data_IF_399876074372
#
_entry.id   IF_399876074372
#
_cell.length_a   1.000
_cell.length_b   1.000
_cell.length_c   1.000
_cell.angle_alpha   90.00
_cell.angle_beta   90.00
_cell.angle_gamma   90.00
#
_symmetry.space_group_name_H-M   'P 1'
#
loop_
_entity.id
_entity.type
_entity.pdbx_description
1 polymer ?
#
# COMPACT_ATOMS: atom_id res chain seq x y z
N UNK A 1 -15.53 11.63 -2.16
CA UNK A 1 -14.44 12.45 -1.72
C UNK A 1 -13.03 11.91 -2.67
N UNK A 2 -12.44 12.79 -3.51
CA UNK A 2 -11.43 12.24 -4.58
C UNK A 2 -10.35 12.80 -3.62
N UNK A 3 -10.12 12.08 -2.41
CA UNK A 3 -8.57 12.27 -2.12
C UNK A 3 -7.29 12.31 -2.67
N UNK A 4 -6.40 12.91 -2.76
CA UNK A 4 -4.90 13.50 -3.21
C UNK A 4 -4.25 12.10 -3.16
N UNK A 5 -3.40 12.05 -4.09
CA UNK A 5 -1.77 11.35 -4.09
C UNK A 5 -1.13 10.69 -2.55
N UNK A 6 -0.88 12.29 -1.74
CA UNK A 6 -0.08 12.22 -1.02
C UNK A 6 -0.83 11.90 0.79
N UNK A 7 -2.21 11.99 0.36
CA UNK A 7 -3.54 11.42 1.32
C UNK A 7 -3.26 9.81 1.33
N UNK A 8 -3.49 8.94 0.34
CA UNK A 8 -3.48 7.91 0.08
C UNK A 8 -2.06 6.88 0.31
N UNK A 9 -1.17 7.87 0.10
CA UNK A 9 -0.02 7.76 0.54
C UNK A 9 0.08 7.87 2.12
N UNK A 10 0.16 8.69 2.81
CA UNK A 10 0.03 8.87 4.26
C UNK A 10 -1.27 7.57 4.86
N UNK A 11 -2.05 6.88 4.27
CA UNK A 11 -2.90 6.12 4.81
C UNK A 11 -2.37 4.74 4.50
N UNK A 12 -1.61 4.38 3.31
CA UNK A 12 -1.22 3.32 2.77
C UNK A 12 0.61 3.04 3.76
N UNK A 13 1.08 4.30 4.13
CA UNK A 13 2.24 4.00 4.83
C UNK A 13 1.80 4.27 5.75
N UNK A 14 0.45 4.56 6.71
CA UNK A 14 0.38 4.43 8.43
C UNK A 14 -0.10 2.77 8.44
N UNK A 15 -0.50 2.10 7.36
CA UNK A 15 -0.61 0.61 7.94
C UNK A 15 -0.11 -0.22 7.18
N UNK A 16 1.26 0.01 6.57
CA UNK A 16 2.54 -0.74 5.70
C UNK A 16 3.17 -0.59 7.43
N UNK A 17 3.52 0.77 7.62
CA UNK A 17 4.95 1.29 8.71
C UNK A 17 6.08 0.56 8.50
N UNK A 18 6.68 -0.19 8.62
CA UNK A 18 8.32 -1.15 8.63
C UNK A 18 7.75 -2.61 8.65
N UNK A 19 6.35 -2.99 8.02
CA UNK A 19 6.07 -4.47 7.47
C UNK A 19 6.43 -4.01 6.26
N UNK A 20 5.85 -5.75 5.85
CA UNK A 20 5.35 -5.64 4.01
C UNK A 20 4.41 -6.23 3.84
N UNK A 21 3.55 -6.21 3.28
CA UNK A 21 2.21 -6.81 2.98
C UNK A 21 1.86 -7.19 2.17
N UNK A 22 1.08 -8.13 1.05
CA UNK A 22 0.47 -8.32 -0.36
C UNK A 22 -0.43 -7.65 -0.31
N UNK A 23 -0.88 -6.62 -1.34
CA UNK A 23 -1.83 -5.95 -1.82
C UNK A 23 -3.91 -7.20 -0.88
N UNK A 24 -3.75 -7.90 -0.91
CA UNK A 24 -4.59 -8.67 0.22
C UNK A 24 -4.90 -7.99 1.69
N UNK A 25 -3.37 -8.70 2.36
CA UNK A 25 -3.12 -8.60 3.76
C UNK A 25 -3.43 -6.81 4.29
N UNK A 26 -2.92 -5.91 3.07
CA UNK A 26 -3.04 -4.30 3.37
C UNK A 26 -4.41 -4.31 2.97
N UNK A 27 -5.32 -4.60 2.14
CA UNK A 27 -6.87 -4.31 2.16
C UNK A 27 -7.31 -4.69 3.26
N UNK A 28 -7.24 -5.83 4.23
CA UNK A 28 -7.66 -6.66 5.65
C UNK A 28 -7.35 -5.75 6.83
N UNK A 29 -5.97 -5.39 6.78
CA UNK A 29 -5.45 -4.45 8.22
C UNK A 29 -6.37 -2.89 7.53
N UNK A 30 -6.30 -2.35 6.36
CA UNK A 30 -6.89 -1.21 5.86
C UNK A 30 -8.15 -1.40 6.71
N UNK A 31 -9.27 -2.30 6.34
CA UNK A 31 -10.30 -2.59 6.93
C UNK A 31 -10.68 -2.96 8.18
N UNK A 32 -9.60 -3.26 9.13
CA UNK A 32 -9.78 -3.39 10.38
C UNK A 32 -9.68 -2.27 11.24
N UNK A 33 -8.67 -1.10 10.15
CA UNK A 33 -8.80 -0.39 11.36
C UNK A 33 -9.40 0.70 10.80
N UNK A 34 -11.36 0.26 10.21
CA UNK A 34 -11.96 1.26 9.83
C UNK A 34 -11.42 2.04 8.34
N UNK A 35 -10.33 2.00 8.16
CA UNK A 35 -9.89 2.88 6.96
C UNK A 35 -10.49 2.70 5.97
N UNK A 36 -11.39 3.54 4.85
CA UNK A 36 -11.97 3.03 3.60
C UNK A 36 -10.75 3.31 2.71
N UNK A 37 -10.72 1.80 2.05
CA UNK A 37 -9.70 1.75 0.63
C UNK A 37 -10.15 2.78 -0.48
N UNK A 38 -9.25 3.59 -0.99
CA UNK A 38 -9.54 4.22 -1.89
C UNK A 38 -9.89 2.96 -2.99
N UNK A 39 -11.04 3.08 -3.62
CA UNK A 39 -11.75 1.77 -4.95
C UNK A 39 -10.75 0.42 -5.20
N UNK A 40 -9.57 1.69 -6.02
CA UNK A 40 -8.35 0.17 -6.33
C UNK A 40 -7.41 0.54 -5.36
N UNK A 41 -7.05 0.18 -4.79
CA UNK A 41 -6.10 -0.07 -3.83
C UNK A 41 -4.79 -0.67 -4.72
N UNK A 42 -4.81 -2.16 -5.56
CA UNK A 42 -3.80 -1.91 -6.09
C UNK A 42 -3.25 -1.00 -7.40
N UNK A 43 -4.66 -0.55 -7.64
CA UNK A 43 -4.16 0.82 -8.51
C UNK A 43 -3.20 1.99 -7.62
N UNK A 44 -4.12 2.12 -6.73
CA UNK A 44 -3.20 3.13 -5.72
C UNK A 44 -1.89 3.15 -5.92
N UNK A 45 -1.81 1.53 -5.24
CA UNK A 45 -0.20 1.24 -4.92
C UNK A 45 0.76 1.15 -6.50
N UNK A 46 0.23 1.20 -7.29
CA UNK A 46 1.04 0.73 -8.52
C UNK A 46 1.15 2.12 -9.21
N UNK A 47 0.17 3.14 -9.05
CA UNK A 47 0.59 4.35 -8.92
C UNK A 47 1.60 5.09 -7.86
N UNK A 48 1.87 4.66 -6.76
CA UNK A 48 2.36 5.34 -5.87
C UNK A 48 3.73 5.18 -5.83
N UNK A 49 3.91 3.47 -6.55
CA UNK A 49 5.26 2.73 -6.97
C UNK A 49 5.81 3.65 -8.00
N UNK A 50 4.62 4.15 -9.13
CA UNK A 50 5.37 4.66 -10.63
C UNK A 50 5.78 5.66 -9.96
N UNK A 51 5.80 6.80 -8.99
CA UNK A 51 5.60 8.12 -8.43
C UNK A 51 7.35 7.97 -7.31
N UNK A 52 7.39 6.45 -7.06
CA UNK A 52 9.29 6.44 -6.43
C UNK A 52 8.38 6.31 -4.75
N UNK A 53 6.85 6.34 -4.69
CA UNK A 53 7.46 6.63 -3.20
C UNK A 53 6.83 5.40 -2.50
N UNK A 54 6.31 4.18 -2.75
CA UNK A 54 6.44 2.94 -2.25
C UNK A 54 7.51 2.14 -2.94
N UNK A 55 8.04 0.91 -2.33
CA UNK A 55 8.52 -0.44 -2.80
C UNK A 55 7.34 -1.41 -3.00
N UNK A 56 7.69 -2.23 -4.41
CA UNK A 56 6.62 -3.59 -4.64
C UNK A 56 7.17 -4.35 -5.60
N UNK A 57 7.76 -5.94 -5.18
CA UNK A 57 7.85 -6.61 -5.89
C UNK A 57 6.69 -8.02 -5.73
N UNK A 58 6.67 -8.61 -7.02
CA UNK A 58 5.86 -10.14 -7.14
C UNK A 58 6.83 -11.05 -6.10
N UNK A 59 6.27 -11.35 -5.34
CA UNK A 59 6.51 -12.60 -4.45
C UNK A 59 6.07 -14.26 -4.87
N UNK A 60 6.80 -15.15 -4.98
CA UNK A 60 6.26 -16.30 -5.80
C UNK A 60 6.02 -16.87 -4.30
N UNK A 61 6.58 -16.86 -3.12
CA UNK A 61 6.17 -17.28 -2.07
C UNK A 61 4.40 -17.21 -1.24
N UNK A 62 4.38 -15.76 -1.92
CA UNK A 62 2.98 -15.19 -1.36
C UNK A 62 2.09 -15.12 -2.10
N UNK A 63 2.50 -15.59 -3.62
CA UNK A 63 2.00 -15.93 -4.63
C UNK A 63 1.06 -14.14 -5.23
N UNK A 64 1.64 -13.25 -4.90
CA UNK A 64 1.12 -11.90 -5.18
C UNK A 64 2.76 -11.03 -5.34
N UNK A 65 1.76 -9.52 -5.25
CA UNK A 65 2.66 -8.22 -5.38
C UNK A 65 2.68 -8.27 -3.93
N UNK A 66 3.75 -7.61 -3.00
CA UNK A 66 4.55 -7.50 -1.62
C UNK A 66 4.82 -6.27 -1.62
N UNK A 67 4.08 -5.44 -0.91
CA UNK A 67 4.54 -3.74 -1.30
C UNK A 67 5.23 -3.67 0.24
N UNK A 68 5.98 -2.26 0.30
CA UNK A 68 6.21 -1.63 1.47
C UNK A 68 7.42 -0.47 1.14
N UNK A 69 7.72 -0.09 2.21
CA UNK A 69 8.15 1.80 2.27
C UNK A 69 9.55 1.75 2.39
N UNK A 70 10.73 2.19 1.85
CA UNK A 70 11.94 1.98 1.75
C UNK A 70 12.33 3.24 2.83
N UNK A 71 12.15 2.75 4.02
CA UNK A 71 12.64 4.08 5.13
C UNK A 71 13.74 4.51 4.85
N UNK A 72 15.04 5.36 3.58
CA UNK A 72 15.63 5.39 3.87
C UNK A 72 16.13 6.58 4.90
N UNK A 73 16.96 5.91 5.81
CA UNK A 73 16.66 7.27 7.03
C UNK A 73 18.27 8.35 6.87
#
# INVERSE_FOLDING_TARGET
>A
MNISLEEKYKIVSGVLGENRYTTLELEAAMADQGTQCPDDLARTLNVLKRKGMICGEVSTERGGWVWWIENNK
#
